data_IF_781702690210
#
_entry.id   IF_781702690210
#
_cell.length_a   1.000
_cell.length_b   1.000
_cell.length_c   1.000
_cell.angle_alpha   90.00
_cell.angle_beta   90.00
_cell.angle_gamma   90.00
#
_symmetry.space_group_name_H-M   'P 1'
#
loop_
_entity.id
_entity.type
_entity.pdbx_description
1 polymer ?
#
# COMPACT_ATOMS: atom_id res chain seq x y z
N UNK A 1 4.80 13.09 8.54
CA UNK A 1 5.28 13.68 6.91
C UNK A 1 6.65 12.99 6.24
N UNK A 2 7.88 13.24 7.07
CA UNK A 2 8.89 12.71 6.56
C UNK A 2 9.01 11.04 5.98
N UNK A 3 8.66 10.20 6.59
CA UNK A 3 8.46 9.08 6.88
C UNK A 3 8.16 8.37 5.58
N UNK A 4 6.67 9.04 5.28
CA UNK A 4 5.75 8.89 3.87
C UNK A 4 6.85 9.00 2.43
N UNK A 5 7.21 10.48 2.56
CA UNK A 5 8.22 10.88 1.22
C UNK A 5 9.47 9.91 1.15
N UNK A 6 10.07 8.93 2.59
CA UNK A 6 11.06 7.89 2.24
C UNK A 6 10.76 6.84 2.03
N UNK A 7 9.23 6.34 2.74
CA UNK A 7 8.74 5.16 2.02
C UNK A 7 8.47 5.00 0.92
N UNK A 8 8.09 6.10 0.20
CA UNK A 8 7.53 6.62 -1.26
C UNK A 8 8.98 5.73 -2.17
N UNK A 9 10.57 6.80 -1.65
CA UNK A 9 11.69 7.15 -2.23
C UNK A 9 12.00 5.45 -2.11
N UNK A 10 12.13 4.95 -0.88
CA UNK A 10 12.15 3.42 -0.60
C UNK A 10 11.50 2.23 -1.62
N UNK A 11 10.65 2.71 -1.98
CA UNK A 11 9.94 1.67 -2.72
C UNK A 11 10.04 1.90 -4.34
N UNK A 12 9.99 3.12 -4.77
CA UNK A 12 10.71 3.20 -6.18
C UNK A 12 12.17 2.52 -6.32
N UNK A 13 12.89 2.93 -5.34
CA UNK A 13 14.36 2.44 -5.22
C UNK A 13 14.37 1.05 -5.48
N UNK A 14 13.78 -0.01 -4.64
CA UNK A 14 13.84 -0.98 -4.35
C UNK A 14 13.24 -1.56 -5.97
N UNK A 15 12.11 -1.12 -6.79
CA UNK A 15 10.97 -1.82 -7.63
C UNK A 15 12.12 -1.26 -8.96
N UNK A 16 12.68 -0.22 -8.75
CA UNK A 16 13.61 -0.24 -9.87
C UNK A 16 15.36 -1.20 -10.37
N UNK A 17 15.36 -1.42 -8.84
CA UNK A 17 16.52 -2.45 -8.82
C UNK A 17 16.21 -3.73 -8.73
N UNK A 18 14.76 -4.22 -8.18
CA UNK A 18 14.83 -5.45 -8.68
C UNK A 18 14.45 -5.74 -10.00
N UNK A 19 13.93 -4.91 -10.89
CA UNK A 19 13.45 -4.65 -12.30
C UNK A 19 14.55 -4.68 -13.33
N UNK A 20 15.18 -3.94 -12.94
CA UNK A 20 16.42 -3.61 -13.60
C UNK A 20 17.57 -5.23 -13.53
N UNK A 21 17.69 -6.20 -12.58
CA UNK A 21 18.29 -7.22 -11.85
C UNK A 21 17.67 -8.13 -12.38
N UNK A 22 16.16 -8.15 -12.89
CA UNK A 22 15.21 -9.21 -13.30
C UNK A 22 14.88 -10.36 -12.22
N UNK A 23 14.94 -9.60 -10.73
CA UNK A 23 14.12 -10.66 -9.57
C UNK A 23 13.06 -10.45 -9.01
N UNK A 24 12.36 -11.63 -9.26
CA UNK A 24 11.13 -11.48 -8.95
C UNK A 24 10.44 -10.20 -7.61
N UNK A 25 9.70 -9.25 -8.40
CA UNK A 25 9.45 -8.45 -7.80
C UNK A 25 8.45 -8.47 -5.99
N UNK A 26 8.95 -8.30 -5.04
CA UNK A 26 8.77 -8.49 -3.93
C UNK A 26 7.29 -7.58 -3.62
N UNK A 27 6.57 -6.53 -4.73
CA UNK A 27 5.13 -6.02 -4.52
C UNK A 27 4.26 -6.92 -5.41
N UNK A 28 2.58 -6.81 -5.53
CA UNK A 28 2.43 -7.25 -6.43
C UNK A 28 1.89 -6.55 -7.54
N UNK A 29 2.49 -7.69 -8.74
CA UNK A 29 3.56 -7.55 -9.84
C UNK A 29 1.51 -7.02 -11.37
N UNK A 30 0.43 -6.97 -10.21
CA UNK A 30 -0.57 -6.42 -11.22
C UNK A 30 -1.78 -5.48 -10.45
N UNK A 31 -1.94 -4.35 -11.16
CA UNK A 31 -3.01 -3.50 -10.48
C UNK A 31 -3.86 -3.96 -9.73
N UNK A 32 -4.56 -4.98 -9.71
CA UNK A 32 -5.46 -5.81 -9.14
C UNK A 32 -5.21 -6.09 -7.26
N UNK A 33 -3.75 -6.02 -7.55
CA UNK A 33 -3.42 -6.56 -5.89
C UNK A 33 -3.08 -5.37 -5.52
N UNK A 34 -2.80 -4.23 -6.06
CA UNK A 34 -2.42 -3.12 -5.67
C UNK A 34 -3.86 -2.30 -4.96
N UNK A 35 -4.80 -2.49 -5.79
CA UNK A 35 -5.90 -2.07 -5.72
C UNK A 35 -6.92 -2.61 -4.62
N UNK A 36 -6.50 -4.26 -4.17
CA UNK A 36 -6.64 -5.02 -3.11
C UNK A 36 -6.49 -4.32 -1.90
N UNK A 37 -4.90 -4.20 -1.68
CA UNK A 37 -4.18 -3.35 -0.37
C UNK A 37 -4.79 -2.36 0.10
N UNK A 38 -5.27 -1.43 -1.21
CA UNK A 38 -6.03 -0.08 -0.99
C UNK A 38 -7.61 -0.69 -0.12
N UNK A 39 -7.97 -1.19 -0.73
CA UNK A 39 -9.61 -1.65 -0.69
C UNK A 39 -9.41 -1.94 1.16
N UNK A 40 -8.27 -3.16 1.53
CA UNK A 40 -8.23 -3.24 2.95
C UNK A 40 -7.88 -2.10 3.90
N UNK A 41 -7.04 -1.14 3.10
CA UNK A 41 -6.63 -0.26 4.11
C UNK A 41 -8.04 1.04 4.49
N UNK A 42 -8.83 0.69 3.59
CA UNK A 42 -9.87 1.70 3.23
C UNK A 42 -10.92 1.19 3.91
N UNK A 43 -10.87 0.11 4.11
CA UNK A 43 -11.97 -0.89 4.29
C UNK A 43 -12.00 -0.71 6.78
N UNK A 44 -11.08 -1.02 6.57
CA UNK A 44 -9.97 -0.37 7.99
C UNK A 44 -11.08 0.74 8.32
N UNK A 45 -10.35 1.77 7.64
CA UNK A 45 -11.02 3.22 8.16
C UNK A 45 -12.20 3.42 8.02
N UNK A 46 -12.75 2.87 6.94
CA UNK A 46 -14.57 2.39 6.95
C UNK A 46 -15.08 2.19 8.29
N UNK A 47 -14.54 0.59 8.85
CA UNK A 47 -14.89 0.35 9.81
C UNK A 47 -14.87 1.14 11.47
N UNK A 48 -13.93 1.77 11.32
CA UNK A 48 -13.65 2.51 12.40
C UNK A 48 -14.70 3.73 12.66
N UNK A 49 -15.22 4.32 11.44
CA UNK A 49 -15.92 5.47 11.36
C UNK A 49 -17.50 5.23 11.54
N UNK A 50 -17.80 3.47 10.57
CA UNK A 50 -18.62 2.59 11.29
C UNK A 50 -19.33 2.97 12.55
N UNK A 51 -17.97 2.16 13.32
CA UNK A 51 -17.94 2.16 14.80
C UNK A 51 -18.58 3.19 15.74
N UNK A 52 -17.53 4.57 15.51
CA UNK A 52 -17.84 5.96 15.69
C UNK A 52 -19.74 6.18 15.44
N UNK A 53 -20.40 5.77 14.23
CA UNK A 53 -21.76 5.81 13.95
C UNK A 53 -22.46 4.94 14.62
N UNK A 54 -21.95 3.90 14.95
CA UNK A 54 -22.97 2.72 15.82
C UNK A 54 -22.97 3.25 17.22
N UNK A 55 -21.96 3.54 17.67
CA UNK A 55 -21.84 3.31 19.17
C UNK A 55 -21.59 5.36 19.48
N UNK A 56 -22.54 6.13 19.19
CA UNK A 56 -22.88 7.44 19.41
C UNK A 56 -23.77 6.86 20.64
#
# INVERSE_FOLDING_TARGET
MAVAFASLGTGLIVGLIFTACKLPLPAPPFFAGVMGIVGIWGGSKLWLLLEQALNR
#
